data_IF_097825954540
#
_entry.id   IF_097825954540
#
_cell.length_a   1.000
_cell.length_b   1.000
_cell.length_c   1.000
_cell.angle_alpha   90.00
_cell.angle_beta   90.00
_cell.angle_gamma   90.00
#
_symmetry.space_group_name_H-M   'P 1'
#
loop_
_entity.id
_entity.type
_entity.pdbx_description
1 polymer ?
#
# COMPACT_ATOMS: atom_id res chain seq x y z
N UNK A 1 32.84 8.85 30.06
CA UNK A 1 31.76 9.52 29.98
C UNK A 1 31.73 11.06 28.73
N UNK A 2 31.04 11.45 27.95
CA UNK A 2 29.47 10.72 27.57
C UNK A 2 29.52 10.36 26.22
N UNK A 3 28.71 9.18 26.11
CA UNK A 3 28.13 8.58 24.88
C UNK A 3 26.89 9.33 24.09
N UNK A 4 27.34 10.69 23.27
CA UNK A 4 26.55 11.25 22.47
C UNK A 4 25.11 10.42 21.41
N UNK A 5 23.62 9.63 22.08
CA UNK A 5 22.84 9.16 21.28
C UNK A 5 22.58 10.40 20.04
N UNK A 6 22.52 10.00 18.89
CA UNK A 6 22.20 10.41 17.48
C UNK A 6 20.58 9.96 17.50
N UNK A 7 19.62 10.90 18.28
CA UNK A 7 18.17 10.78 17.75
C UNK A 7 17.66 11.69 16.96
N UNK A 8 17.69 11.20 15.69
CA UNK A 8 17.33 12.08 14.23
C UNK A 8 15.88 11.54 14.19
N UNK A 9 15.11 12.95 14.45
CA UNK A 9 13.27 12.67 14.43
C UNK A 9 13.30 12.69 13.22
N UNK A 10 12.62 11.59 12.43
CA UNK A 10 12.07 11.77 10.89
C UNK A 10 10.45 12.96 11.05
N UNK A 11 10.41 14.11 11.39
CA UNK A 11 9.17 14.71 10.90
C UNK A 11 9.27 14.85 9.28
N UNK A 12 8.31 13.99 8.86
CA UNK A 12 7.93 14.38 7.44
C UNK A 12 6.33 15.50 8.00
N UNK A 13 6.74 16.27 7.50
CA UNK A 13 5.60 17.33 7.45
C UNK A 13 5.16 17.00 6.14
N UNK A 14 3.58 16.10 6.29
CA UNK A 14 2.96 15.53 5.49
C UNK A 14 1.69 17.10 4.95
N UNK A 15 2.26 17.79 4.16
CA UNK A 15 1.14 19.11 3.63
C UNK A 15 -0.12 18.22 2.92
N UNK A 16 -1.10 17.87 4.01
CA UNK A 16 -2.51 17.64 3.42
C UNK A 16 -2.83 19.16 3.15
N UNK A 17 -2.62 19.05 1.47
CA UNK A 17 -4.06 19.83 0.97
C UNK A 17 -4.89 19.06 0.41
N UNK A 18 -6.40 19.64 1.43
CA UNK A 18 -7.59 19.08 1.31
C UNK A 18 -8.35 19.42 -0.32
N UNK A 19 -8.60 18.53 -1.26
CA UNK A 19 -9.39 19.18 -2.50
C UNK A 19 -10.89 19.24 -1.70
N UNK A 20 -11.49 20.47 -2.23
CA UNK A 20 -12.34 20.59 -2.17
C UNK A 20 -13.49 20.26 -2.97
N UNK A 21 -14.04 19.30 -2.97
CA UNK A 21 -14.62 19.10 -4.12
C UNK A 21 -16.14 20.08 -4.32
N UNK A 22 -15.47 20.92 -5.82
CA UNK A 22 -16.72 21.20 -6.60
C UNK A 22 -17.07 20.95 -7.98
N UNK A 23 -18.40 20.86 -8.09
CA UNK A 23 -18.92 20.29 -9.15
C UNK A 23 -18.97 21.61 -10.56
N UNK A 24 -17.85 21.66 -11.20
CA UNK A 24 -17.32 22.25 -12.19
C UNK A 24 -16.89 21.76 -13.88
N UNK A 25 -17.71 21.60 -14.59
CA UNK A 25 -16.48 21.28 -15.78
C UNK A 25 -15.63 22.24 -16.16
N UNK A 26 -14.20 22.05 -16.26
CA UNK A 26 -13.44 22.80 -16.26
C UNK A 26 -12.04 22.30 -16.10
N UNK A 27 -11.31 21.51 -16.99
CA UNK A 27 -10.24 21.40 -16.98
C UNK A 27 -9.21 22.26 -16.13
N UNK A 28 -8.81 22.46 -14.88
CA UNK A 28 -7.99 22.72 -14.47
C UNK A 28 -6.43 22.20 -14.77
N UNK A 29 -5.43 23.13 -15.02
CA UNK A 29 -4.27 22.53 -15.63
C UNK A 29 -3.65 22.22 -14.00
N UNK A 30 -3.36 20.99 -13.59
CA UNK A 30 -2.42 20.42 -12.43
C UNK A 30 -1.20 21.41 -13.12
N UNK A 31 -0.74 22.86 -11.96
CA UNK A 31 0.24 22.74 -12.20
C UNK A 31 1.29 21.81 -11.53
N UNK A 32 2.27 20.79 -12.27
CA UNK A 32 3.60 20.89 -11.42
C UNK A 32 4.29 21.40 -10.15
N UNK A 33 4.06 20.92 -9.40
CA UNK A 33 5.21 21.09 -8.45
C UNK A 33 6.54 21.63 -9.35
N UNK A 34 6.86 22.48 -9.10
CA UNK A 34 8.17 23.27 -9.83
C UNK A 34 9.30 22.15 -9.72
N UNK A 35 9.87 21.70 -11.02
CA UNK A 35 11.11 21.39 -11.11
C UNK A 35 12.21 21.80 -10.16
N UNK A 36 12.01 23.00 -9.23
CA UNK A 36 12.93 23.41 -8.46
C UNK A 36 13.64 23.14 -7.26
N UNK A 37 14.79 22.97 -6.93
CA UNK A 37 15.15 22.60 -5.58
C UNK A 37 16.15 23.50 -4.74
N UNK A 38 16.24 23.85 -3.96
CA UNK A 38 16.99 24.38 -3.06
C UNK A 38 18.69 23.66 -3.15
N UNK A 39 19.44 23.97 -3.60
CA UNK A 39 20.78 23.51 -3.48
C UNK A 39 21.49 24.62 -2.24
N UNK A 40 22.14 23.70 -1.34
CA UNK A 40 22.62 24.31 0.29
C UNK A 40 24.17 23.88 -0.04
N UNK A 41 24.98 25.12 -0.29
CA UNK A 41 26.03 25.33 -0.12
C UNK A 41 26.83 25.83 1.46
N UNK A 42 27.61 24.23 2.22
CA UNK A 42 28.23 24.76 3.11
C UNK A 42 29.82 25.56 3.77
N UNK A 43 29.64 25.94 4.63
CA UNK A 43 31.05 26.14 4.84
C UNK A 43 32.06 25.86 5.31
N UNK A 44 31.47 24.24 5.23
CA UNK A 44 32.23 23.20 5.17
C UNK A 44 33.35 23.03 4.18
N UNK A 45 34.64 22.51 4.36
CA UNK A 45 35.15 21.77 2.45
C UNK A 45 35.00 20.55 3.47
N UNK A 46 35.19 20.19 2.05
CA UNK A 46 35.58 18.09 1.81
C UNK A 46 36.88 18.12 1.35
N UNK A 47 37.87 17.79 1.85
CA UNK A 47 39.40 18.27 1.97
C UNK A 47 40.06 16.97 0.93
N UNK A 48 40.33 17.43 -0.47
CA UNK A 48 40.74 16.07 -1.27
C UNK A 48 42.33 16.39 -0.95
N UNK A 49 43.13 15.68 -1.58
CA UNK A 49 44.86 15.04 -1.63
C UNK A 49 45.25 16.74 -2.48
N UNK A 50 45.26 17.37 -1.96
CA UNK A 50 45.66 19.13 -2.52
C UNK A 50 44.73 19.99 -3.17
N UNK A 51 43.44 19.44 -2.72
CA UNK A 51 42.00 20.35 -3.37
C UNK A 51 41.17 20.29 -2.27
N UNK A 52 40.14 20.83 -2.16
CA UNK A 52 38.63 20.49 -1.77
C UNK A 52 37.32 21.40 -2.78
N UNK A 53 36.54 21.09 -2.30
CA UNK A 53 35.30 21.54 -2.32
C UNK A 53 34.31 21.37 -1.74
N UNK A 54 33.28 22.67 -1.61
CA UNK A 54 32.12 22.54 -0.44
C UNK A 54 31.30 21.66 -0.54
N UNK A 55 31.43 21.18 0.93
CA UNK A 55 29.90 19.82 0.88
C UNK A 55 28.93 20.82 1.04
N UNK A 56 27.69 19.56 -0.45
CA UNK A 56 26.49 20.81 -0.41
C UNK A 56 25.44 19.60 -0.50
N UNK A 57 24.24 20.24 -0.19
CA UNK A 57 22.57 19.34 -0.25
C UNK A 57 21.66 19.86 -1.47
N UNK A 58 20.87 19.19 -1.88
CA UNK A 58 19.90 19.52 -2.55
C UNK A 58 18.37 18.87 -2.24
N UNK A 59 17.71 19.27 -1.72
CA UNK A 59 16.21 18.73 -0.93
C UNK A 59 16.63 18.15 0.13
N UNK A 60 17.29 18.35 0.80
CA UNK A 60 17.62 17.45 1.99
C UNK A 60 18.81 15.84 2.20
N UNK A 61 19.15 15.88 0.84
CA UNK A 61 19.99 14.68 -0.02
C UNK A 61 21.35 15.35 -0.46
N UNK A 62 22.39 14.47 0.20
CA UNK A 62 23.62 14.75 -0.39
C UNK A 62 23.82 15.44 -1.89
N UNK A 63 24.72 16.12 -2.00
CA UNK A 63 24.69 16.46 -3.31
C UNK A 63 26.26 16.82 -3.74
N UNK A 64 27.00 16.17 -5.40
CA UNK A 64 27.94 15.97 -5.69
C UNK A 64 28.51 16.60 -6.54
N UNK A 65 29.75 16.91 -6.59
CA UNK A 65 29.97 17.64 -7.86
C UNK A 65 30.80 16.95 -8.91
N UNK A 66 30.21 17.29 -10.04
CA UNK A 66 30.37 16.12 -11.40
C UNK A 66 31.42 17.24 -12.42
N UNK A 67 31.95 17.89 -12.24
CA UNK A 67 32.85 19.19 -12.76
C UNK A 67 33.45 19.85 -11.98
N UNK A 68 34.91 19.06 -11.08
CA UNK A 68 35.50 19.79 -10.47
C UNK A 68 36.59 20.67 -10.63
N UNK A 69 36.36 21.20 -12.06
CA UNK A 69 37.37 21.92 -12.27
C UNK A 69 37.14 23.28 -12.91
N UNK A 70 35.65 23.40 -12.52
CA UNK A 70 35.35 24.84 -12.04
C UNK A 70 34.44 24.96 -10.70
N UNK A 71 34.35 26.00 -10.77
CA UNK A 71 34.15 27.10 -9.14
C UNK A 71 33.21 26.34 -8.59
N UNK A 72 33.08 26.27 -6.94
CA UNK A 72 31.90 26.06 -6.75
C UNK A 72 30.32 26.95 -6.90
N UNK A 73 29.30 26.53 -6.92
CA UNK A 73 28.15 27.58 -7.23
C UNK A 73 27.91 28.41 -5.83
N UNK A 74 27.23 28.99 -6.34
CA UNK A 74 26.05 29.82 -5.02
C UNK A 74 24.98 28.72 -4.27
N UNK A 75 24.99 29.23 -3.24
CA UNK A 75 23.46 28.58 -2.67
C UNK A 75 22.30 29.29 -3.62
N UNK A 76 21.60 28.71 -3.27
CA UNK A 76 19.84 29.13 -4.11
C UNK A 76 18.76 28.27 -4.84
N UNK A 77 18.19 28.16 -5.47
CA UNK A 77 17.51 27.58 -6.21
C UNK A 77 17.38 27.63 -7.35
N UNK A 78 17.36 26.12 -7.65
CA UNK A 78 18.32 25.41 -9.10
C UNK A 78 17.06 24.63 -9.77
N UNK A 79 17.15 24.38 -11.25
CA UNK A 79 15.90 23.81 -11.80
C UNK A 79 16.70 22.17 -12.32
N UNK A 80 16.02 21.17 -11.63
CA UNK A 80 16.22 20.00 -11.86
C UNK A 80 15.94 19.20 -13.25
N UNK A 81 17.05 18.43 -13.47
CA UNK A 81 17.29 18.27 -14.89
C UNK A 81 17.29 16.58 -15.08
N UNK A 82 16.29 16.01 -15.07
CA UNK A 82 16.14 14.35 -14.98
C UNK A 82 17.00 14.16 -16.48
N UNK A 83 17.34 14.72 -17.20
CA UNK A 83 17.30 14.36 -18.74
C UNK A 83 18.91 13.74 -18.18
N UNK A 84 19.60 13.28 -17.63
CA UNK A 84 21.11 13.10 -17.09
C UNK A 84 22.04 13.10 -18.54
N UNK A 85 21.21 12.02 -19.39
CA UNK A 85 22.46 11.84 -20.39
C UNK A 85 22.64 12.81 -21.41
N UNK A 86 21.92 14.06 -21.28
CA UNK A 86 22.95 15.62 -21.84
C UNK A 86 23.81 16.39 -21.26
N UNK A 87 24.43 15.43 -19.99
CA UNK A 87 25.88 16.01 -19.04
C UNK A 87 26.56 15.22 -18.98
N UNK A 88 26.36 14.00 -19.89
CA UNK A 88 27.78 12.77 -20.28
C UNK A 88 28.58 13.43 -20.78
N UNK A 89 29.84 12.93 -20.83
CA UNK A 89 30.64 12.73 -22.15
C UNK A 89 30.24 13.02 -23.19
N UNK A 90 29.23 11.98 -23.62
CA UNK A 90 28.71 12.35 -25.35
C UNK A 90 27.11 12.50 -24.58
N UNK A 91 26.98 13.40 -25.34
CA UNK A 91 25.51 13.99 -24.83
C UNK A 91 24.62 13.03 -25.45
N UNK A 92 23.28 12.68 -24.60
CA UNK A 92 22.30 11.38 -24.87
C UNK A 92 22.82 10.07 -25.19
N UNK A 93 23.72 9.84 -23.96
CA UNK A 93 24.52 8.58 -23.74
C UNK A 93 23.56 8.33 -22.18
N UNK A 94 22.22 7.64 -22.49
CA UNK A 94 21.42 6.38 -21.73
C UNK A 94 22.09 5.67 -20.76
N UNK A 95 23.06 5.17 -21.69
CA UNK A 95 23.46 4.15 -21.14
C UNK A 95 25.12 4.43 -20.08
N UNK A 96 25.73 5.35 -20.21
CA UNK A 96 26.64 6.32 -19.40
C UNK A 96 25.39 7.11 -18.14
N UNK A 97 24.44 7.43 -18.59
CA UNK A 97 23.37 8.34 -17.36
C UNK A 97 22.62 7.12 -16.67
N UNK A 98 23.01 5.71 -17.18
CA UNK A 98 22.27 4.89 -15.99
C UNK A 98 23.34 4.13 -15.21
N UNK A 99 24.23 4.17 -15.91
CA UNK A 99 25.86 3.91 -15.19
C UNK A 99 26.30 4.80 -13.93
N UNK A 100 26.04 6.36 -14.49
CA UNK A 100 26.16 7.25 -13.20
C UNK A 100 25.09 6.92 -12.06
N UNK A 101 23.79 6.50 -12.61
CA UNK A 101 22.97 6.55 -11.52
C UNK A 101 23.02 5.42 -10.70
N UNK A 102 23.27 4.05 -11.10
CA UNK A 102 23.89 2.61 -10.04
C UNK A 102 25.02 3.77 -9.18
N UNK A 103 25.95 4.19 -9.65
CA UNK A 103 27.42 5.01 -9.29
C UNK A 103 26.61 5.41 -8.19
N UNK A 104 25.84 6.35 -8.21
CA UNK A 104 25.50 7.70 -6.86
C UNK A 104 24.77 6.85 -5.62
N UNK A 105 23.78 5.91 -6.55
CA UNK A 105 23.66 5.32 -5.25
C UNK A 105 24.30 4.82 -3.94
N UNK A 106 25.33 4.30 -4.23
CA UNK A 106 26.43 3.38 -3.95
C UNK A 106 27.18 4.82 -3.05
N UNK A 107 27.49 6.17 -3.52
CA UNK A 107 28.05 7.02 -3.09
C UNK A 107 28.09 7.44 -1.87
N UNK A 108 28.84 7.75 -0.84
CA UNK A 108 29.09 8.22 0.54
C UNK A 108 27.23 9.64 0.51
N UNK A 109 26.90 9.72 1.38
CA UNK A 109 25.10 10.38 1.86
C UNK A 109 24.22 9.81 0.95
N UNK A 110 24.48 8.98 -0.24
CA UNK A 110 23.34 8.19 -0.65
C UNK A 110 22.86 6.50 -0.11
N UNK A 111 21.69 5.91 -0.30
CA UNK A 111 20.67 5.58 0.75
C UNK A 111 21.63 3.94 0.65
N UNK A 112 22.28 3.68 -0.64
CA UNK A 112 23.13 2.49 -0.83
C UNK A 112 24.24 2.57 -0.52
N UNK A 113 25.04 3.16 0.67
CA UNK A 113 26.50 3.43 0.63
C UNK A 113 26.95 2.17 1.35
N UNK A 114 27.83 1.81 1.04
CA UNK A 114 28.32 0.67 1.96
C UNK A 114 30.34 1.12 1.89
N UNK A 115 31.13 1.47 3.68
CA UNK A 115 32.31 1.64 3.54
C UNK A 115 33.12 0.53 2.87
N UNK A 116 32.30 -1.05 3.10
CA UNK A 116 33.16 -2.04 1.90
C UNK A 116 33.71 -2.08 0.71
N UNK A 117 32.27 -1.13 0.07
CA UNK A 117 32.77 -0.49 -1.58
C UNK A 117 33.89 -0.24 -1.68
N UNK A 118 34.13 0.93 -0.88
CA UNK A 118 35.81 1.98 -0.69
C UNK A 118 37.12 1.15 -0.57
N UNK A 119 38.06 1.48 -0.59
CA UNK A 119 39.12 1.45 -0.23
C UNK A 119 39.44 1.52 1.26
N UNK A 120 39.99 0.13 1.94
CA UNK A 120 40.18 0.05 3.05
C UNK A 120 40.62 1.24 4.57
N UNK A 121 41.57 1.93 3.11
CA UNK A 121 42.95 2.76 3.75
C UNK A 121 43.15 3.87 2.79
N UNK A 122 43.46 5.51 2.75
CA UNK A 122 44.17 6.48 1.76
C UNK A 122 44.88 5.92 1.27
N UNK A 123 45.43 6.95 0.35
CA UNK A 123 46.84 6.80 -0.07
C UNK A 123 47.96 6.75 0.71
N UNK A 124 47.74 7.67 1.74
CA UNK A 124 48.80 7.84 2.43
C UNK A 124 48.95 6.49 3.51
N UNK A 125 48.03 5.80 3.36
CA UNK A 125 48.09 4.64 4.58
C UNK A 125 46.95 5.10 5.62
N UNK A 126 46.28 6.10 6.23
CA UNK A 126 45.62 6.61 7.35
C UNK A 126 44.22 6.22 7.12
N UNK A 127 43.45 6.07 8.00
CA UNK A 127 41.97 5.33 8.16
C UNK A 127 41.12 6.13 6.82
N UNK A 128 40.25 5.56 6.70
CA UNK A 128 38.98 6.61 5.89
C UNK A 128 38.22 7.14 7.16
N UNK A 129 37.53 7.86 6.46
CA UNK A 129 36.53 8.86 7.19
C UNK A 129 35.44 9.47 5.96
N UNK A 130 34.70 10.27 6.56
CA UNK A 130 33.55 11.09 5.74
C UNK A 130 34.15 12.09 5.16
N UNK A 131 35.28 12.61 5.12
CA UNK A 131 35.80 13.57 3.94
C UNK A 131 36.60 12.60 2.96
N UNK A 132 36.71 12.07 3.49
CA UNK A 132 37.37 11.11 2.32
C UNK A 132 36.32 10.20 1.15
N UNK A 133 35.32 9.60 2.55
CA UNK A 133 34.10 8.92 1.02
C UNK A 133 33.41 10.04 0.53
N UNK A 134 33.40 11.29 0.75
CA UNK A 134 33.00 12.33 -0.16
C UNK A 134 33.72 12.65 -1.00
N UNK A 135 35.20 12.82 -1.03
CA UNK A 135 35.93 12.60 -1.59
C UNK A 135 36.26 11.94 -3.23
N UNK A 136 36.21 10.87 -2.61
CA UNK A 136 35.83 9.67 -3.39
C UNK A 136 34.93 9.62 -4.27
N UNK A 137 33.67 9.86 -3.39
CA UNK A 137 32.26 9.89 -4.06
C UNK A 137 32.18 10.91 -5.45
N UNK A 138 32.78 11.91 -5.24
CA UNK A 138 33.10 13.53 -6.36
C UNK A 138 33.72 12.77 -7.60
N UNK A 139 35.08 12.18 -7.10
CA UNK A 139 35.72 11.57 -8.10
C UNK A 139 35.00 11.02 -8.87
N UNK A 140 34.71 9.74 -8.43
CA UNK A 140 34.16 8.94 -9.15
C UNK A 140 32.75 9.28 -10.38
N UNK A 141 32.15 9.91 -9.71
CA UNK A 141 31.11 10.37 -10.89
C UNK A 141 31.49 11.59 -11.37
N UNK A 142 32.37 12.31 -11.00
CA UNK A 142 32.90 13.11 -11.89
C UNK A 142 33.46 12.57 -13.24
N UNK A 143 33.97 11.37 -12.76
CA UNK A 143 35.23 10.80 -13.86
C UNK A 143 33.59 9.67 -14.50
N UNK A 144 32.59 8.75 -13.95
CA UNK A 144 31.68 8.81 -14.86
C UNK A 144 31.37 9.79 -16.02
N UNK A 145 30.27 10.73 -14.82
CA UNK A 145 29.96 11.90 -16.21
C UNK A 145 30.73 12.37 -17.33
N UNK A 146 31.81 12.54 -17.27
CA UNK A 146 33.07 12.68 -17.98
C UNK A 146 34.07 11.72 -19.12
N UNK A 147 34.64 10.59 -17.88
CA UNK A 147 35.45 9.83 -18.32
C UNK A 147 36.51 10.69 -18.87
N UNK A 148 36.94 10.99 -17.73
CA UNK A 148 38.31 11.67 -18.10
C UNK A 148 38.08 12.04 -16.38
N UNK A 149 39.31 10.64 -16.01
CA UNK A 149 40.14 10.55 -14.51
C UNK A 149 40.82 11.56 -14.20
N UNK A 150 41.56 12.02 -15.18
CA UNK A 150 42.76 13.54 -14.86
C UNK A 150 41.75 14.75 -14.76
N UNK A 151 40.30 15.00 -15.41
CA UNK A 151 39.28 16.11 -14.85
C UNK A 151 38.64 15.82 -13.40
N UNK A 152 38.41 14.61 -13.27
CA UNK A 152 37.81 14.10 -11.89
C UNK A 152 38.50 14.73 -11.09
N UNK A 153 39.65 14.19 -10.57
CA UNK A 153 41.07 14.46 -9.91
C UNK A 153 41.62 16.18 -10.12
N UNK A 154 41.28 16.48 -10.58
CA UNK A 154 41.39 18.18 -11.17
C UNK A 154 42.17 18.45 -9.57
N UNK A 155 42.97 19.24 -9.21
CA UNK A 155 43.82 19.71 -8.21
C UNK A 155 44.57 19.08 -7.34
N UNK A 156 44.13 17.36 -7.23
CA UNK A 156 44.81 16.66 -6.42
C UNK A 156 46.16 16.17 -6.78
N UNK A 157 46.92 16.28 -5.60
CA UNK A 157 48.89 15.67 -6.27
C UNK A 157 49.09 14.43 -7.03
N UNK A 158 50.37 14.42 -7.46
CA UNK A 158 50.41 12.94 -8.38
C UNK A 158 50.59 11.82 -7.79
N UNK A 159 50.57 11.59 -6.40
CA UNK A 159 50.81 10.60 -5.59
C UNK A 159 49.45 9.90 -5.09
N UNK A 160 48.38 10.72 -5.00
CA UNK A 160 47.26 10.56 -4.88
C UNK A 160 46.06 10.18 -6.18
N UNK A 161 46.85 10.77 -6.98
CA UNK A 161 46.20 10.24 -8.48
C UNK A 161 46.70 9.24 -9.07
N UNK A 162 47.57 8.44 -9.08
CA UNK A 162 48.14 7.39 -9.58
C UNK A 162 47.47 6.33 -8.57
N UNK A 163 47.35 6.58 -7.40
CA UNK A 163 46.59 5.54 -6.37
C UNK A 163 45.40 5.62 -6.70
N UNK A 164 44.48 6.64 -7.24
CA UNK A 164 43.18 6.41 -7.20
C UNK A 164 42.52 6.01 -8.51
N UNK A 165 43.55 5.82 -9.79
CA UNK A 165 43.38 5.07 -10.60
C UNK A 165 43.12 3.68 -10.52
N UNK A 166 44.36 3.28 -10.18
CA UNK A 166 44.12 2.05 -9.72
C UNK A 166 42.99 1.09 -8.81
N UNK A 167 42.97 2.29 -7.41
CA UNK A 167 42.10 1.58 -6.14
C UNK A 167 40.72 2.51 -6.35
N UNK A 168 40.42 3.16 -7.08
CA UNK A 168 38.87 4.53 -6.84
C UNK A 168 38.80 3.94 -8.33
N UNK A 169 39.19 4.35 -9.30
CA UNK A 169 38.72 4.52 -10.45
C UNK A 169 38.26 3.28 -11.69
N UNK A 170 40.14 2.29 -11.38
CA UNK A 170 39.94 0.89 -11.98
C UNK A 170 40.45 1.61 -13.41
N UNK A 171 40.10 2.65 -14.14
CA UNK A 171 40.84 2.74 -15.33
C UNK A 171 42.63 3.30 -15.71
N UNK A 172 43.56 2.96 -16.39
CA UNK A 172 44.60 4.04 -16.65
C UNK A 172 43.75 5.34 -17.69
N UNK A 173 45.12 6.16 -17.56
CA UNK A 173 44.93 7.30 -18.43
C UNK A 173 44.33 6.99 -19.62
N UNK A 174 44.37 5.69 -20.62
CA UNK A 174 44.21 5.64 -21.47
C UNK A 174 42.88 5.18 -21.79
N UNK A 175 41.78 5.03 -20.66
CA UNK A 175 40.89 4.84 -20.54
C UNK A 175 40.61 2.99 -20.19
N UNK A 176 41.63 2.29 -20.34
CA UNK A 176 41.66 0.79 -20.46
C UNK A 176 41.37 0.24 -18.83
N UNK A 177 40.88 -0.69 -18.51
CA UNK A 177 40.01 -1.36 -17.33
C UNK A 177 41.88 -1.84 -16.96
N UNK A 178 41.97 -1.30 -15.35
CA UNK A 178 43.05 -2.36 -14.82
C UNK A 178 43.07 -2.88 -13.83
N UNK A 179 41.68 -2.35 -13.13
CA UNK A 179 40.94 -3.05 -11.50
C UNK A 179 39.55 -3.29 -11.52
N UNK A 180 39.76 -4.30 -12.31
CA UNK A 180 37.28 -4.59 -11.94
C UNK A 180 37.35 -4.06 -10.49
N UNK A 181 37.54 -4.38 -9.46
CA UNK A 181 37.66 -4.55 -8.01
C UNK A 181 37.40 -2.82 -7.68
N UNK A 182 37.85 -2.01 -8.31
CA UNK A 182 37.46 -0.50 -7.79
C UNK A 182 36.32 -0.52 -7.93
N UNK A 183 36.00 1.25 -6.62
CA UNK A 183 34.64 1.25 -6.81
C UNK A 183 33.89 1.52 -8.30
N UNK A 184 34.49 2.81 -9.05
CA UNK A 184 33.88 3.25 -9.45
C UNK A 184 33.35 2.13 -11.00
N UNK A 185 34.26 1.32 -11.33
CA UNK A 185 33.95 -0.21 -12.24
C UNK A 185 32.66 -1.04 -11.42
N UNK A 186 33.03 -1.52 -10.16
CA UNK A 186 32.53 -2.74 -9.69
C UNK A 186 30.96 -2.28 -9.27
N UNK A 187 30.40 -0.66 -9.16
CA UNK A 187 29.37 0.11 -8.81
C UNK A 187 28.30 -0.13 -10.07
N UNK A 188 29.26 0.36 -10.88
CA UNK A 188 28.28 0.27 -12.13
C UNK A 188 27.15 -0.61 -12.57
N UNK A 189 27.66 -1.76 -11.74
CA UNK A 189 27.27 -3.23 -12.37
C UNK A 189 25.92 -3.37 -10.74
N UNK A 190 25.71 -2.95 -10.20
CA UNK A 190 25.01 -3.29 -8.55
C UNK A 190 23.41 -2.67 -8.52
N UNK A 191 22.90 -3.76 -8.64
CA UNK A 191 21.45 -3.22 -8.40
C UNK A 191 20.98 -2.51 -7.26
N UNK A 192 20.29 -1.10 -8.05
CA UNK A 192 19.38 0.21 -7.94
C UNK A 192 18.02 0.29 -8.39
N UNK A 193 17.32 0.36 -6.41
CA UNK A 193 15.77 0.48 -7.23
C UNK A 193 15.38 1.30 -8.00
N UNK A 194 14.56 0.94 -8.35
CA UNK A 194 13.89 2.40 -9.79
C UNK A 194 13.49 3.23 -9.04
N UNK A 195 12.59 3.44 -7.99
CA UNK A 195 13.01 4.33 -7.39
C UNK A 195 13.83 5.93 -6.96
N UNK A 196 15.17 5.08 -6.94
CA UNK A 196 16.00 5.84 -6.79
C UNK A 196 16.43 7.07 -8.47
N UNK A 197 16.39 8.20 -8.37
CA UNK A 197 16.65 9.48 -9.44
C UNK A 197 17.73 9.88 -9.32
N UNK A 198 18.22 10.34 -9.84
CA UNK A 198 19.27 11.41 -10.20
C UNK A 198 18.90 12.54 -11.36
N UNK A 199 19.22 13.80 -11.00
CA UNK A 199 19.13 15.00 -11.96
C UNK A 199 20.23 15.32 -11.36
N UNK A 200 20.29 16.46 -12.68
CA UNK A 200 21.62 17.47 -12.84
C UNK A 200 21.38 18.73 -12.03
N UNK A 201 21.95 19.92 -11.50
CA UNK A 201 21.61 21.09 -11.67
C UNK A 201 22.93 21.35 -12.32
N UNK A 202 21.91 22.79 -13.53
CA UNK A 202 23.24 22.76 -14.20
C UNK A 202 23.15 24.76 -13.58
N UNK A 203 24.63 25.01 -13.14
CA UNK A 203 24.54 26.33 -12.57
C UNK A 203 25.44 27.22 -13.65
N UNK A 204 25.33 27.21 -14.43
CA UNK A 204 25.90 27.82 -16.01
C UNK A 204 26.82 27.83 -15.42
N UNK A 205 27.98 28.71 -15.35
CA UNK A 205 29.38 29.02 -15.52
C UNK A 205 30.52 28.37 -14.14
N UNK A 206 29.66 27.40 -13.33
CA UNK A 206 30.23 26.66 -11.86
C UNK A 206 30.07 25.15 -12.72
N UNK A 207 30.24 24.63 -11.18
CA UNK A 207 30.76 23.60 -11.14
C UNK A 207 29.04 22.80 -11.79
N UNK A 208 28.55 21.89 -12.54
CA UNK A 208 27.15 20.83 -12.32
C UNK A 208 27.20 20.14 -11.04
N UNK A 209 25.96 20.08 -10.55
CA UNK A 209 25.55 19.30 -9.12
C UNK A 209 25.41 18.17 -9.63
N UNK A 210 25.22 17.12 -8.87
CA UNK A 210 24.82 15.79 -9.21
C UNK A 210 23.94 15.64 -8.08
N UNK A 211 22.29 15.82 -7.63
CA UNK A 211 21.51 15.60 -6.73
C UNK A 211 20.90 14.17 -6.89
N UNK A 212 19.93 14.04 -6.30
CA UNK A 212 19.29 12.48 -6.10
C UNK A 212 18.00 12.74 -5.39
N UNK A 213 16.82 11.71 -5.70
CA UNK A 213 16.02 11.59 -5.05
C UNK A 213 15.35 10.11 -4.91
N UNK A 214 14.87 9.87 -3.76
CA UNK A 214 14.71 8.19 -3.37
C UNK A 214 13.56 8.26 -2.12
N UNK A 215 12.77 7.80 -2.99
CA UNK A 215 11.43 7.12 -2.64
C UNK A 215 10.85 6.01 -2.43
N UNK A 216 11.48 4.95 -1.34
CA UNK A 216 11.62 3.86 -1.28
C UNK A 216 10.47 3.21 -1.33
N UNK A 217 9.20 3.95 -0.62
CA UNK A 217 7.97 3.48 -0.41
C UNK A 217 7.01 3.66 -1.60
N UNK A 218 6.23 2.53 -1.34
CA UNK A 218 4.48 2.94 -2.12
C UNK A 218 3.63 2.78 -0.84
N UNK A 219 2.27 3.21 -1.39
CA UNK A 219 1.11 2.90 -0.45
C UNK A 219 0.14 1.51 -1.12
N UNK A 220 -0.22 1.11 0.45
CA UNK A 220 -1.66 -0.04 0.30
C UNK A 220 -2.76 0.51 0.01
N UNK A 221 -4.11 0.41 0.04
CA UNK A 221 -5.56 0.42 0.47
C UNK A 221 -6.47 -0.64 0.33
N UNK A 222 -7.29 -0.56 0.85
CA UNK A 222 -8.32 -1.83 0.46
C UNK A 222 -9.51 -0.91 0.66
N UNK A 223 -10.37 -1.69 -0.15
CA UNK A 223 -11.96 -1.20 -0.38
C UNK A 223 -12.47 -2.64 -0.11
N UNK A 224 -13.58 -3.16 0.58
CA UNK A 224 -14.62 -4.00 0.90
C UNK A 224 -15.90 -3.97 0.48
N UNK A 225 -16.22 -5.03 -0.17
CA UNK A 225 -17.70 -4.97 -0.50
C UNK A 225 -18.12 -6.12 0.03
N UNK A 226 -20.04 -6.11 0.13
CA UNK A 226 -20.66 -7.32 0.31
C UNK A 226 -20.58 -8.03 -0.90
N UNK A 227 -20.48 -9.58 -0.72
CA UNK A 227 -20.84 -10.50 -1.79
C UNK A 227 -22.12 -10.55 -2.24
N UNK A 228 -22.87 -10.35 -1.33
CA UNK A 228 -24.49 -10.03 -1.82
C UNK A 228 -25.44 -9.07 -1.26
N UNK A 229 -25.44 -8.08 -2.18
CA UNK A 229 -26.04 -6.75 -1.79
C UNK A 229 -27.38 -7.06 -1.55
N UNK A 230 -28.25 -8.12 -1.90
CA UNK A 230 -29.79 -8.35 -1.61
C UNK A 230 -29.91 -8.71 -0.78
N UNK A 231 -29.23 -9.13 0.18
CA UNK A 231 -29.47 -9.75 1.60
C UNK A 231 -28.93 -8.32 2.32
N UNK A 232 -27.83 -7.19 2.35
CA UNK A 232 -27.04 -6.69 2.70
C UNK A 232 -27.61 -5.39 2.99
N UNK A 233 -27.77 -4.85 2.07
CA UNK A 233 -28.55 -3.40 1.41
C UNK A 233 -29.61 -3.04 2.69
N UNK A 234 -28.94 -2.25 3.21
CA UNK A 234 -30.27 -1.44 3.88
C UNK A 234 -30.34 -1.86 5.38
N UNK A 235 -29.71 -3.25 5.51
CA UNK A 235 -30.17 -4.20 6.58
C UNK A 235 -28.89 -3.81 7.66
N UNK A 236 -29.12 -3.34 8.95
CA UNK A 236 -28.21 -2.69 10.20
C UNK A 236 -27.47 -4.02 10.41
N UNK A 237 -27.83 -5.22 10.40
CA UNK A 237 -26.88 -6.27 11.04
C UNK A 237 -25.79 -6.50 10.20
N UNK A 238 -25.87 -6.17 9.19
CA UNK A 238 -24.26 -6.07 8.73
C UNK A 238 -23.83 -4.59 8.14
N UNK A 239 -22.62 -5.14 8.72
CA UNK A 239 -21.31 -3.75 8.44
C UNK A 239 -20.44 -3.96 7.73
N UNK A 240 -19.82 -2.66 7.26
CA UNK A 240 -18.70 -3.47 6.53
C UNK A 240 -17.48 -2.77 7.45
N UNK A 241 -17.44 -1.66 8.30
CA UNK A 241 -16.61 -1.27 9.14
C UNK A 241 -16.26 -2.84 10.07
N UNK A 242 -15.06 -2.48 10.80
CA UNK A 242 -14.28 -3.22 11.52
C UNK A 242 -13.86 -4.71 11.21
N UNK A 243 -13.94 -4.66 9.65
CA UNK A 243 -12.95 -6.00 9.41
C UNK A 243 -11.45 -5.41 9.00
N UNK A 244 -10.71 -6.82 10.04
CA UNK A 244 -9.13 -6.43 9.46
C UNK A 244 -8.47 -7.59 9.09
N UNK A 245 -7.56 -6.85 8.20
CA UNK A 245 -6.50 -7.38 7.63
C UNK A 245 -5.00 -7.39 7.84
N UNK A 246 -4.75 -8.29 8.02
CA UNK A 246 -2.84 -8.46 8.31
C UNK A 246 -2.74 -8.23 7.03
N UNK A 247 -1.11 -7.47 7.15
CA UNK A 247 -0.40 -7.32 5.80
C UNK A 247 1.39 -7.90 6.18
N UNK A 248 1.31 -9.01 5.57
CA UNK A 248 2.99 -9.73 5.79
C UNK A 248 3.76 -9.45 4.68
N UNK A 249 4.75 -10.21 5.44
CA UNK A 249 6.57 -9.82 4.25
C UNK A 249 6.78 -11.77 3.95
N UNK A 250 5.78 -12.35 3.95
CA UNK A 250 5.92 -13.77 3.75
C UNK A 250 4.87 -14.57 3.73
N UNK A 251 4.89 -15.24 2.78
CA UNK A 251 3.97 -16.24 2.29
C UNK A 251 3.05 -17.17 3.44
N UNK A 252 3.82 -17.27 4.36
CA UNK A 252 3.07 -18.30 5.41
C UNK A 252 2.07 -17.27 6.53
N UNK A 253 2.18 -16.13 6.14
CA UNK A 253 2.03 -15.13 7.52
C UNK A 253 2.36 -14.71 8.71
N UNK A 254 3.11 -15.14 8.59
CA UNK A 254 4.39 -15.64 9.96
C UNK A 254 5.06 -14.16 10.65
N UNK A 255 5.41 -13.49 9.99
CA UNK A 255 5.89 -12.09 9.38
C UNK A 255 4.84 -11.11 9.30
N UNK A 256 4.32 -11.08 10.45
CA UNK A 256 2.80 -9.32 10.38
C UNK A 256 3.68 -8.18 10.19
N UNK A 257 3.54 -7.15 9.08
CA UNK A 257 4.31 -5.67 9.22
C UNK A 257 3.10 -5.01 9.53
N UNK A 258 2.21 -4.91 9.16
CA UNK A 258 1.49 -4.00 9.80
C UNK A 258 -0.50 -4.74 9.62
N UNK A 259 -1.28 -3.62 9.61
CA UNK A 259 -2.91 -4.22 9.46
C UNK A 259 -3.91 -2.92 8.96
N UNK A 260 -4.67 -3.25 8.14
CA UNK A 260 -5.61 -2.49 7.54
C UNK A 260 -6.86 -2.84 8.45
N UNK A 261 -7.87 -1.98 8.77
CA UNK A 261 -9.26 -1.73 9.24
C UNK A 261 -9.99 -1.06 8.59
N UNK A 262 -10.84 -1.79 7.73
CA UNK A 262 -12.08 -1.18 7.48
C UNK A 262 -13.45 0.29 7.56
N UNK A 263 -13.13 1.39 7.55
CA UNK A 263 -14.26 2.29 7.99
C UNK A 263 -15.48 1.70 7.76
N UNK A 264 -16.47 2.82 7.93
CA UNK A 264 -18.29 2.43 7.84
C UNK A 264 -18.32 2.09 5.95
N UNK A 265 -17.46 3.30 5.36
CA UNK A 265 -17.74 2.63 3.98
C UNK A 265 -17.01 1.66 3.11
N UNK A 266 -16.19 0.94 4.15
CA UNK A 266 -15.63 -0.44 3.79
C UNK A 266 -14.52 -0.03 3.47
N UNK A 267 -13.72 0.86 3.52
CA UNK A 267 -12.25 1.35 3.07
C UNK A 267 -11.24 1.75 4.49
N UNK A 268 -10.52 0.91 3.93
CA UNK A 268 -9.23 1.24 4.91
C UNK A 268 -8.16 2.92 4.76
N UNK A 269 -7.83 2.81 5.38
CA UNK A 269 -6.69 4.09 5.16
C UNK A 269 -5.96 3.38 4.86
N UNK A 270 -4.68 4.06 3.59
CA UNK A 270 -3.42 3.57 3.03
C UNK A 270 -2.17 3.57 4.27
N UNK A 271 -2.07 2.71 4.06
CA UNK A 271 -0.45 2.65 4.63
C UNK A 271 0.68 2.62 3.70
N UNK A 272 1.79 3.16 4.52
CA UNK A 272 3.31 3.37 3.44
C UNK A 272 3.84 1.89 3.99
N UNK A 273 3.95 1.22 2.76
CA UNK A 273 5.34 0.20 2.70
C UNK A 273 6.80 0.49 1.70
N UNK A 274 7.25 -0.25 2.08
CA UNK A 274 8.64 -0.13 1.14
C UNK A 274 8.51 -1.13 0.41
N UNK A 275 9.21 -0.87 -1.17
CA UNK A 275 8.41 -1.58 -2.53
C UNK A 275 8.66 -3.15 -2.29
N UNK A 276 8.44 -3.75 -2.97
CA UNK A 276 8.29 -5.35 -2.93
C UNK A 276 6.70 -5.91 -2.72
N UNK A 277 7.08 -7.50 -2.44
CA UNK A 277 6.12 -8.66 -2.44
C UNK A 277 5.71 -8.83 -0.84
N UNK A 278 4.03 -8.37 -1.24
CA UNK A 278 3.39 -8.77 0.71
C UNK A 278 2.21 -9.78 0.15
N UNK A 279 2.15 -10.39 1.34
CA UNK A 279 0.52 -10.71 1.78
C UNK A 279 -0.28 -10.17 2.33
N UNK A 280 -1.83 -10.65 2.50
CA UNK A 280 -2.78 -10.02 3.25
C UNK A 280 -3.43 -11.03 3.64
N UNK A 281 -4.33 -11.29 4.61
CA UNK A 281 -5.88 -12.28 4.85
C UNK A 281 -6.26 -11.06 6.18
N UNK A 282 -7.64 -11.86 5.83
CA UNK A 282 -8.82 -11.52 7.06
C UNK A 282 -8.54 -12.03 7.94
N UNK A 283 -8.21 -11.50 8.98
CA UNK A 283 -8.15 -11.75 10.84
C UNK A 283 -9.46 -11.47 11.58
N UNK A 284 -10.42 -10.87 10.97
CA UNK A 284 -11.08 -10.23 11.74
C UNK A 284 -12.50 -9.90 10.79
N UNK A 285 -13.51 -11.04 10.49
CA UNK A 285 -14.49 -10.28 9.58
C UNK A 285 -15.49 -9.14 10.32
N UNK A 286 -15.58 -8.53 9.49
CA UNK A 286 -16.79 -7.57 9.92
C UNK A 286 -18.14 -8.16 10.64
N UNK A 287 -18.97 -6.99 11.22
CA UNK A 287 -20.42 -7.95 12.07
C UNK A 287 -21.08 -8.18 10.59
N UNK A 288 -22.61 -9.42 10.86
CA UNK A 288 -23.23 -9.86 10.01
C UNK A 288 -22.21 -10.83 8.61
N UNK A 289 -21.06 -10.88 8.44
CA UNK A 289 -20.16 -11.39 7.37
C UNK A 289 -19.02 -12.90 7.94
N UNK A 290 -18.98 -13.72 7.50
CA UNK A 290 -17.91 -14.74 7.10
C UNK A 290 -17.13 -14.26 6.86
N UNK A 291 -15.86 -14.82 8.09
CA UNK A 291 -14.76 -15.19 8.04
C UNK A 291 -13.85 -15.77 6.46
N UNK A 292 -13.38 -14.76 5.59
CA UNK A 292 -12.15 -15.11 4.36
C UNK A 292 -11.02 -15.63 5.32
N UNK A 293 -10.61 -16.55 5.09
CA UNK A 293 -9.25 -17.01 5.74
C UNK A 293 -8.43 -17.47 4.72
N UNK A 294 -8.60 -16.92 3.46
CA UNK A 294 -7.90 -16.98 2.33
C UNK A 294 -6.93 -15.97 2.74
N UNK A 295 -5.47 -16.86 1.55
CA UNK A 295 -4.78 -15.76 1.61
C UNK A 295 -4.23 -15.43 0.47
N UNK A 296 -3.45 -13.85 0.09
CA UNK A 296 -3.73 -13.43 -1.46
C UNK A 296 -2.44 -12.44 -1.24
N UNK A 297 -1.67 -12.30 -2.34
CA UNK A 297 -0.55 -11.77 -2.79
C UNK A 297 -0.77 -10.34 -3.16
N UNK A 298 -0.07 -9.44 -2.70
CA UNK A 298 0.52 -8.21 -3.63
C UNK A 298 1.74 -7.95 -3.82
N UNK A 299 1.94 -6.22 -5.12
CA UNK A 299 3.04 -5.92 -5.34
C UNK A 299 3.02 -4.08 -4.42
N UNK A 300 3.98 -3.97 -3.86
CA UNK A 300 4.00 -2.61 -3.87
C UNK A 300 4.79 -1.73 -4.62
N UNK A 301 4.41 -0.63 -5.57
CA UNK A 301 5.88 -0.82 -6.07
C UNK A 301 5.70 1.38 -5.48
N UNK A 302 7.02 1.39 -5.76
CA UNK A 302 7.80 2.47 -4.91
C UNK A 302 7.22 3.89 -6.00
N UNK A 303 6.26 4.88 -5.02
CA UNK A 303 5.21 6.03 -5.40
C UNK A 303 4.12 5.91 -6.19
N UNK A 304 4.06 4.67 -5.70
CA UNK A 304 2.09 4.16 -6.53
C UNK A 304 1.59 3.90 -5.17
N UNK A 305 -0.01 3.67 -5.48
CA UNK A 305 -0.80 3.20 -4.53
C UNK A 305 -1.47 2.16 -5.50
N UNK A 306 -1.44 0.81 -4.56
CA UNK A 306 -1.93 -0.61 -4.64
C UNK A 306 -3.03 -0.66 -3.74
N UNK A 307 -3.94 -0.49 -4.89
CA UNK A 307 -5.54 -0.71 -4.35
C UNK A 307 -6.06 -2.15 -4.16
N UNK A 308 -6.40 -2.78 -2.96
CA UNK A 308 -6.82 -3.75 -3.04
C UNK A 308 -8.43 -3.92 -3.05
N UNK A 309 -9.27 -4.83 -4.03
CA UNK A 309 -10.75 -4.93 -3.72
C UNK A 309 -10.93 -6.59 -2.85
N UNK A 310 -11.93 -6.53 -1.70
CA UNK A 310 -11.97 -7.57 -1.30
C UNK A 310 -13.41 -7.79 -0.84
N UNK A 311 -14.09 -8.64 -0.71
CA UNK A 311 -15.49 -9.13 -0.75
C UNK A 311 -15.71 -10.36 0.66
N UNK A 312 -16.76 -10.07 0.94
CA UNK A 312 -17.18 -11.42 1.79
C UNK A 312 -18.76 -11.53 2.27
N UNK A 313 -18.60 -13.08 1.84
CA UNK A 313 -20.00 -13.81 2.23
C UNK A 313 -20.81 -13.40 3.47
N UNK A 314 -22.49 -12.89 3.01
CA UNK A 314 -22.37 -12.44 4.26
C UNK A 314 -23.10 -13.55 4.97
N UNK A 315 -23.58 -13.71 6.75
CA UNK A 315 -23.97 -15.06 6.92
C UNK A 315 -25.43 -14.57 7.36
N UNK A 316 -26.17 -15.44 6.85
CA UNK A 316 -27.62 -16.07 6.76
C UNK A 316 -27.85 -17.03 7.39
N UNK A 317 -29.19 -16.89 7.72
CA UNK A 317 -30.07 -18.53 8.40
C UNK A 317 -30.27 -19.34 7.37
N UNK A 318 -30.03 -20.26 6.97
CA UNK A 318 -30.55 -21.20 6.17
C UNK A 318 -31.54 -22.23 6.30
N UNK A 319 -32.46 -21.95 7.85
CA UNK A 319 -33.33 -22.54 8.76
C UNK A 319 -34.49 -21.43 7.88
N UNK A 320 -35.35 -22.91 6.98
CA UNK A 320 -37.01 -22.59 7.27
C UNK A 320 -37.65 -22.27 8.25
N UNK A 321 -38.09 -21.00 8.70
CA UNK A 321 -39.48 -21.28 9.86
C UNK A 321 -40.40 -22.13 9.78
N UNK A 322 -40.19 -22.99 10.84
CA UNK A 322 -41.68 -24.04 10.67
C UNK A 322 -42.44 -24.38 11.93
N UNK A 323 -43.68 -23.51 11.65
CA UNK A 323 -44.70 -24.19 12.64
C UNK A 323 -45.33 -25.26 12.69
N UNK A 324 -45.29 -25.60 13.68
CA UNK A 324 -46.38 -26.50 13.89
C UNK A 324 -47.89 -26.50 14.78
N UNK A 325 -48.97 -26.50 14.23
CA UNK A 325 -50.31 -26.21 14.73
C UNK A 325 -50.55 -27.41 15.35
N UNK A 326 -50.90 -27.16 17.04
CA UNK A 326 -51.63 -27.68 17.84
C UNK A 326 -52.72 -27.36 18.37
N UNK A 327 -53.72 -28.30 18.45
CA UNK A 327 -54.68 -28.27 19.48
C UNK A 327 -54.33 -27.88 20.91
N UNK A 328 -54.68 -27.12 21.76
CA UNK A 328 -54.59 -26.50 22.62
C UNK A 328 -54.92 -27.76 24.01
N UNK A 329 -55.63 -28.59 23.94
CA UNK A 329 -56.13 -29.87 24.66
C UNK A 329 -55.43 -30.92 24.50
N UNK A 330 -55.31 -31.73 23.18
CA UNK A 330 -54.74 -32.97 22.73
C UNK A 330 -54.06 -32.87 21.97
N UNK A 331 -53.23 -31.73 21.33
CA UNK A 331 -51.45 -32.03 20.69
C UNK A 331 -51.92 -31.90 19.43
N UNK A 332 -51.31 -33.10 18.98
CA UNK A 332 -50.85 -32.91 17.56
C UNK A 332 -52.33 -33.54 17.12
N UNK A 333 -53.31 -34.37 17.66
CA UNK A 333 -54.83 -34.78 17.40
C UNK A 333 -55.71 -33.72 17.36
N UNK A 334 -56.52 -33.70 16.43
CA UNK A 334 -57.55 -32.81 16.36
C UNK A 334 -59.09 -33.73 16.79
N UNK A 335 -59.69 -32.26 17.27
CA UNK A 335 -61.35 -32.90 18.08
C UNK A 335 -62.51 -32.78 17.07
N UNK A 336 -63.01 -33.62 17.40
CA UNK A 336 -64.13 -34.09 16.22
C UNK A 336 -63.98 -34.15 14.80
N UNK A 337 -64.45 -33.31 14.13
CA UNK A 337 -64.51 -33.21 12.62
C UNK A 337 -63.62 -31.55 12.07
N UNK A 338 -62.93 -31.39 13.04
CA UNK A 338 -61.97 -29.87 12.77
C UNK A 338 -60.72 -30.18 12.26
N UNK A 339 -60.20 -29.30 11.49
CA UNK A 339 -58.54 -29.46 11.15
C UNK A 339 -58.35 -28.66 11.68
N UNK A 340 -56.57 -28.81 11.46
CA UNK A 340 -55.89 -27.88 12.03
C UNK A 340 -55.10 -27.26 10.78
N UNK A 341 -55.54 -27.88 9.65
CA UNK A 341 -54.90 -27.17 8.17
C UNK A 341 -55.74 -26.02 7.82
N UNK A 342 -55.22 -25.29 7.43
CA UNK A 342 -55.76 -23.70 6.63
C UNK A 342 -55.78 -22.52 7.34
N UNK A 343 -55.15 -22.68 8.53
CA UNK A 343 -54.83 -22.02 9.90
C UNK A 343 -53.46 -20.69 8.79
N UNK A 344 -53.98 -19.75 8.67
CA UNK A 344 -52.80 -18.92 8.13
C UNK A 344 -52.18 -17.86 9.11
N UNK A 345 -50.71 -17.45 8.82
CA UNK A 345 -49.84 -17.14 9.93
C UNK A 345 -49.35 -15.71 8.66
N UNK A 346 -48.98 -14.79 9.70
CA UNK A 346 -48.62 -12.88 8.51
C UNK A 346 -47.36 -13.84 9.61
N UNK A 347 -46.15 -13.88 9.03
CA UNK A 347 -44.77 -13.81 9.23
C UNK A 347 -43.84 -12.30 8.67
N UNK A 348 -43.69 -11.29 9.88
CA UNK A 348 -43.53 -10.30 9.14
C UNK A 348 -41.76 -10.33 9.70
N UNK A 349 -40.79 -9.55 8.45
CA UNK A 349 -39.21 -9.63 9.25
C UNK A 349 -39.18 -7.89 9.14
N UNK A 350 -37.31 -8.00 9.79
CA UNK A 350 -37.23 -6.56 9.79
C UNK A 350 -35.72 -6.70 10.03
N UNK A 351 -35.32 -5.63 8.65
CA UNK A 351 -33.85 -5.21 9.12
C UNK A 351 -33.11 -4.55 10.03
N UNK A 352 -32.98 -5.35 11.27
CA UNK A 352 -32.12 -5.00 12.71
C UNK A 352 -32.56 -6.14 13.32
N UNK A 353 -31.76 -6.17 14.79
CA UNK A 353 -32.13 -6.45 15.83
C UNK A 353 -33.28 -6.13 16.28
N UNK A 354 -34.34 -6.21 16.90
CA UNK A 354 -35.65 -5.70 17.40
C UNK A 354 -35.68 -6.62 18.71
N UNK A 355 -36.72 -5.98 19.49
CA UNK A 355 -37.63 -6.67 20.53
C UNK A 355 -38.79 -5.95 20.62
N UNK A 356 -39.69 -6.87 21.38
CA UNK A 356 -41.55 -6.02 21.25
C UNK A 356 -41.32 -4.41 21.93
N UNK A 357 -40.37 -3.83 22.55
CA UNK A 357 -40.46 -2.65 22.93
C UNK A 357 -39.97 -1.43 21.72
N UNK A 358 -39.23 -1.60 20.55
CA UNK A 358 -38.46 -0.97 19.59
C UNK A 358 -38.46 -1.84 18.25
N UNK A 359 -39.80 -2.42 18.31
CA UNK A 359 -40.19 -3.65 16.91
C UNK A 359 -40.69 -1.99 16.11
N UNK A 360 -40.26 -1.67 14.98
CA UNK A 360 -40.67 -0.83 14.05
C UNK A 360 -42.36 -1.24 13.42
N UNK A 361 -43.24 -0.36 13.01
CA UNK A 361 -44.38 -0.70 12.67
C UNK A 361 -44.28 -1.46 11.35
N UNK A 362 -43.45 -0.55 10.02
CA UNK A 362 -44.18 -1.32 9.20
C UNK A 362 -42.84 -2.47 8.98
N UNK A 363 -42.98 -3.94 8.73
CA UNK A 363 -41.88 -4.84 8.21
C UNK A 363 -40.99 -4.39 7.11
N UNK A 364 -39.87 -5.04 6.57
CA UNK A 364 -38.95 -4.57 5.61
C UNK A 364 -40.07 -5.87 4.76
N UNK A 365 -40.56 -6.97 4.78
CA UNK A 365 -40.95 -8.12 4.08
C UNK A 365 -42.04 -8.79 4.96
N UNK A 366 -43.43 -8.90 4.41
CA UNK A 366 -44.07 -9.76 5.01
C UNK A 366 -44.70 -10.96 4.04
N UNK A 367 -45.20 -11.69 5.01
CA UNK A 367 -45.46 -13.43 3.76
C UNK A 367 -46.36 -14.31 5.33
N UNK A 368 -47.37 -14.47 3.86
CA UNK A 368 -49.01 -15.06 4.70
C UNK A 368 -48.59 -16.85 4.49
N UNK A 369 -48.31 -17.50 5.29
CA UNK A 369 -47.83 -18.50 5.18
C UNK A 369 -49.11 -19.82 5.90
N UNK A 370 -49.48 -20.96 5.24
CA UNK A 370 -50.85 -21.54 5.76
C UNK A 370 -50.26 -23.37 6.15
N UNK A 371 -50.90 -23.45 6.86
CA UNK A 371 -50.59 -24.89 7.54
C UNK A 371 -50.92 -25.83 6.42
N UNK A 372 -50.65 -27.06 6.76
CA UNK A 372 -50.82 -28.18 5.81
C UNK A 372 -50.95 -29.16 6.41
N UNK A 373 -51.77 -30.53 6.27
CA UNK A 373 -51.71 -31.70 6.65
C UNK A 373 -50.70 -32.47 6.11
N UNK A 374 -49.81 -33.07 7.23
CA UNK A 374 -48.52 -33.97 6.83
C UNK A 374 -48.71 -35.15 7.25
N UNK A 375 -48.62 -36.45 6.62
CA UNK A 375 -48.53 -37.81 6.57
C UNK A 375 -47.18 -37.89 7.13
N UNK A 376 -46.84 -38.12 8.75
CA UNK A 376 -45.25 -38.90 8.99
C UNK A 376 -45.13 -39.85 9.21
N UNK A 377 -43.64 -40.86 8.67
CA UNK A 377 -43.54 -41.76 8.27
C UNK A 377 -44.03 -43.11 9.01
N UNK A 378 -44.70 -42.29 10.56
CA UNK A 378 -45.12 -43.35 11.61
C UNK A 378 -46.68 -43.29 11.11
N UNK A 379 -47.45 -42.59 10.30
CA UNK A 379 -49.03 -42.32 9.77
C UNK A 379 -49.41 -41.70 10.77
N UNK A 380 -48.91 -40.94 11.43
CA UNK A 380 -49.64 -39.80 12.25
C UNK A 380 -49.43 -38.80 11.59
N UNK A 381 -51.05 -38.05 11.00
CA UNK A 381 -50.92 -36.75 10.68
C UNK A 381 -50.58 -34.97 11.35
N UNK A 382 -50.04 -34.30 11.14
CA UNK A 382 -49.02 -33.56 12.12
C UNK A 382 -49.73 -32.09 10.87
N UNK A 383 -49.74 -31.02 11.65
CA UNK A 383 -50.32 -29.62 10.63
C UNK A 383 -49.27 -28.71 10.77
N UNK A 384 -48.62 -27.95 9.60
CA UNK A 384 -47.36 -27.20 9.70
C UNK A 384 -47.38 -26.69 8.49
N UNK A 385 -47.01 -25.52 9.01
CA UNK A 385 -46.31 -24.24 7.57
C UNK A 385 -44.76 -23.48 7.55
N UNK A 386 -44.12 -24.00 6.65
CA UNK A 386 -43.11 -23.68 6.60
C UNK A 386 -43.05 -22.63 5.84
N UNK A 387 -41.93 -21.40 5.94
CA UNK A 387 -41.51 -20.33 4.96
C UNK A 387 -40.66 -21.07 4.18
N UNK A 388 -41.99 -21.83 2.85
CA UNK A 388 -41.58 -22.04 1.92
C UNK A 388 -42.20 -21.86 0.51
N UNK A 389 -42.10 -22.17 -0.79
CA UNK A 389 -43.62 -21.61 -1.63
C UNK A 389 -44.56 -22.80 -1.55
N UNK A 390 -44.45 -23.81 -1.10
CA UNK A 390 -45.03 -24.55 -1.19
C UNK A 390 -45.77 -24.17 0.23
N UNK A 391 -45.92 -23.65 1.09
CA UNK A 391 -46.95 -22.97 2.33
C UNK A 391 -47.76 -21.44 1.91
N UNK A 392 -47.09 -21.28 0.58
CA UNK A 392 -46.79 -19.28 0.79
C UNK A 392 -48.29 -19.46 0.23
N UNK A 393 -49.23 -18.54 0.62
CA UNK A 393 -50.50 -17.43 0.14
C UNK A 393 -49.90 -16.50 -0.78
N UNK A 394 -49.47 -15.51 0.32
CA UNK A 394 -49.23 -14.02 -0.30
C UNK A 394 -47.98 -13.53 0.48
N UNK A 395 -47.53 -12.26 0.10
CA UNK A 395 -46.62 -11.77 0.37
C UNK A 395 -45.54 -10.83 -0.39
N UNK A 396 -44.63 -10.57 -0.43
CA UNK A 396 -43.27 -10.56 -0.71
C UNK A 396 -42.19 -11.78 -1.35
N UNK A 397 -41.65 -11.55 -2.24
CA UNK A 397 -40.59 -12.46 -2.25
C UNK A 397 -39.83 -12.96 -1.54
N UNK A 398 -39.38 -14.61 -1.32
CA UNK A 398 -38.43 -15.00 -0.29
C UNK A 398 -37.21 -14.60 -0.56
N UNK A 399 -36.14 -14.17 0.31
CA UNK A 399 -34.91 -14.09 0.09
C UNK A 399 -34.20 -15.60 -0.06
N UNK A 400 -33.01 -15.69 -1.00
CA UNK A 400 -32.78 -16.66 -1.61
C UNK A 400 -30.83 -16.19 -1.47
N UNK A 401 -30.05 -17.36 -1.37
CA UNK A 401 -28.94 -17.37 -1.60
C UNK A 401 -28.05 -18.70 -1.99
N UNK A 402 -27.40 -18.33 -3.20
CA UNK A 402 -27.07 -19.93 -3.96
C UNK A 402 -28.40 -20.55 -4.61
N UNK A 403 -29.62 -19.60 -4.43
CA UNK A 403 -30.34 -20.57 -5.03
C UNK A 403 -31.58 -21.51 -4.02
N UNK A 404 -31.04 -21.05 -2.70
CA UNK A 404 -31.59 -21.90 -1.59
C UNK A 404 -32.47 -20.41 -1.09
N UNK A 405 -33.86 -20.71 -0.61
CA UNK A 405 -34.34 -19.77 0.15
C UNK A 405 -33.63 -19.48 1.30
N UNK A 406 -33.26 -18.44 1.76
CA UNK A 406 -33.02 -17.99 3.23
C UNK A 406 -33.36 -17.42 4.10
N UNK A 407 -32.88 -16.72 5.26
CA UNK A 407 -33.22 -15.15 5.95
C UNK A 407 -31.95 -14.64 6.49
N UNK A 408 -32.26 -13.35 6.07
CA UNK A 408 -30.45 -12.96 6.40
C UNK A 408 -31.39 -12.45 8.06
N UNK A 409 -29.67 -11.86 8.78
CA UNK A 409 -30.35 -11.68 10.17
C UNK A 409 -30.68 -10.74 9.88
N UNK A 410 -31.51 -10.91 11.35
CA UNK A 410 -33.11 -9.67 11.43
C UNK A 410 -33.44 -9.84 12.80
N UNK A 411 -35.12 -9.55 12.44
CA UNK A 411 -35.93 -9.98 13.30
C UNK A 411 -37.36 -9.94 13.08
N UNK A 412 -37.74 -11.16 13.52
CA UNK A 412 -39.04 -11.97 13.30
C UNK A 412 -40.33 -12.43 13.82
N UNK A 413 -41.43 -11.63 13.92
CA UNK A 413 -42.47 -11.65 14.16
C UNK A 413 -43.48 -12.60 13.39
N UNK A 414 -44.20 -13.14 14.20
CA UNK A 414 -45.17 -14.32 13.63
C UNK A 414 -46.51 -14.26 14.42
N UNK A 415 -47.75 -14.00 13.70
CA UNK A 415 -49.09 -13.38 13.82
C UNK A 415 -49.68 -14.66 13.53
N UNK A 416 -50.98 -15.45 14.08
CA UNK A 416 -51.83 -16.27 13.53
C UNK A 416 -53.03 -14.90 13.09
N UNK A 417 -53.08 -15.16 11.77
CA UNK A 417 -53.55 -13.87 11.12
C UNK A 417 -55.57 -14.94 10.54
N UNK A 418 -55.66 -16.04 10.93
CA UNK A 418 -56.68 -16.84 10.62
C UNK A 418 -56.35 -17.97 10.82
N UNK A 419 -57.59 -18.38 11.94
CA UNK A 419 -57.47 -20.01 12.76
C UNK A 419 -58.81 -20.94 11.49
N UNK A 420 -58.08 -22.25 11.80
CA UNK A 420 -58.29 -22.80 11.04
C UNK A 420 -60.08 -23.55 10.42
N UNK A 421 -60.42 -24.09 9.72
CA UNK A 421 -61.99 -24.63 10.02
C UNK A 421 -62.29 -25.41 11.13
N UNK A 422 -63.29 -25.40 11.41
CA UNK A 422 -64.04 -26.34 12.62
C UNK A 422 -63.76 -25.62 14.60
#
# INVERSE_FOLDING_TARGET
MKKLKRVLALAMAVILSVPTLSTGTGTIPVKAADDSIELVVSNESAKYAGYETRKMSAGGNYAYCITPSKKTPAAGTYTKHYDVATYMKTPGDESAAENLRHIAYYCWGAPGFNAGNFPATWYDGSAMDDDKYIALSHIILADAASYEGGEAMHGCNSSFKNWAYQNVLGFNTAGELINENAPRFKLTWQPVPDSFKIFVLETGKTQNILGYEYTPTGTVSLSKTSANTGITSGNSCYSLAGAVYGIYSDAGCSAQVTTLTTDAGGNAAAVSLNAGTYYYKELTAPAGYALDSSVQSFTVTAGQNTALSVSDTPTNDPAMITLNKVDSETGDMVQGGASLAGAQFTVNYYDGYYNNSNLPANPTRSWIIQTKEITTKGGNKVYRAVLSNDYFVAGDALYSASGINTLPLGTISIEETKAPEG
#
